data_IF_106749193216
#
_entry.id   IF_106749193216
#
_cell.length_a   1.000
_cell.length_b   1.000
_cell.length_c   1.000
_cell.angle_alpha   90.00
_cell.angle_beta   90.00
_cell.angle_gamma   90.00
#
_symmetry.space_group_name_H-M   'P 1'
#
loop_
_entity.id
_entity.type
_entity.pdbx_description
1 polymer ?
#
# COMPACT_ATOMS: atom_id res chain seq x y z
N UNK A 1 -0.88 -38.77 -15.70
CA UNK A 1 -1.40 -37.98 -15.57
C UNK A 1 -1.55 -36.64 -16.03
N UNK A 2 -2.56 -36.21 -16.24
CA UNK A 2 -2.42 -34.97 -17.05
C UNK A 2 -2.75 -33.84 -15.99
N UNK A 3 -1.94 -32.88 -15.96
CA UNK A 3 -1.83 -31.49 -15.18
C UNK A 3 -2.98 -31.13 -14.89
N UNK A 4 -3.76 -31.19 -13.79
CA UNK A 4 -5.07 -30.32 -13.77
C UNK A 4 -4.79 -28.64 -13.64
N UNK A 5 -5.72 -28.36 -14.91
CA UNK A 5 -5.77 -26.79 -15.44
C UNK A 5 -5.66 -26.24 -14.47
N UNK A 6 -5.55 -25.50 -13.66
CA UNK A 6 -5.79 -24.14 -12.40
C UNK A 6 -7.13 -23.52 -13.32
N UNK A 7 -8.38 -23.64 -12.09
CA UNK A 7 -9.49 -23.05 -12.46
C UNK A 7 -9.46 -22.10 -12.02
N UNK A 8 -10.00 -21.48 -13.24
CA UNK A 8 -9.86 -19.41 -13.59
C UNK A 8 -10.90 -18.91 -12.28
N UNK A 9 -10.14 -18.41 -11.66
CA UNK A 9 -10.93 -17.96 -10.57
C UNK A 9 -12.11 -17.26 -11.06
N UNK A 10 -13.55 -17.50 -10.61
CA UNK A 10 -14.25 -17.00 -11.03
C UNK A 10 -14.10 -15.16 -11.30
N UNK A 11 -15.16 -14.35 -11.36
CA UNK A 11 -15.39 -13.28 -11.17
C UNK A 11 -15.99 -12.79 -9.89
N UNK A 12 -16.77 -13.18 -9.48
CA UNK A 12 -16.94 -13.45 -7.63
C UNK A 12 -15.76 -13.57 -6.89
N UNK A 13 -14.84 -13.68 -7.22
CA UNK A 13 -13.23 -13.51 -6.34
C UNK A 13 -12.83 -12.14 -6.57
N UNK A 14 -13.25 -11.46 -7.50
CA UNK A 14 -12.67 -10.06 -7.69
C UNK A 14 -13.35 -9.09 -7.12
N UNK A 15 -14.31 -8.85 -6.33
CA UNK A 15 -15.39 -8.20 -5.94
C UNK A 15 -15.05 -8.36 -4.41
N UNK A 16 -14.66 -9.14 -3.65
CA UNK A 16 -14.10 -8.16 -2.02
C UNK A 16 -12.84 -7.52 -2.35
N UNK A 17 -11.75 -8.46 -3.31
CA UNK A 17 -10.74 -7.21 -3.50
C UNK A 17 -11.54 -5.88 -4.16
N UNK A 18 -11.87 -5.55 -5.29
CA UNK A 18 -12.67 -4.10 -5.45
C UNK A 18 -13.27 -3.53 -4.33
N UNK A 19 -14.07 -3.88 -3.51
CA UNK A 19 -14.41 -3.23 -2.59
C UNK A 19 -13.06 -2.98 -1.38
N UNK A 20 -12.47 -3.71 -1.02
CA UNK A 20 -11.29 -3.00 -0.31
C UNK A 20 -10.48 -1.48 -1.00
N UNK A 21 -10.18 -1.62 -2.87
CA UNK A 21 -10.27 -0.48 -3.08
C UNK A 21 -11.26 0.83 -2.92
N UNK A 22 -12.35 0.43 -2.97
CA UNK A 22 -13.13 1.32 -2.38
C UNK A 22 -13.02 1.55 -1.47
N UNK A 23 -13.28 0.70 -0.01
CA UNK A 23 -12.92 1.34 1.31
C UNK A 23 -11.52 2.24 1.54
N UNK A 24 -10.77 1.96 0.68
CA UNK A 24 -9.39 2.36 1.20
C UNK A 24 -9.06 4.10 0.09
N UNK A 25 -9.71 4.24 -0.81
CA UNK A 25 -10.20 5.41 -1.84
C UNK A 25 -10.94 6.28 -0.61
N UNK A 26 -12.13 5.58 -0.19
CA UNK A 26 -12.88 6.28 0.72
C UNK A 26 -12.56 7.02 1.67
N UNK A 27 -11.63 5.78 2.74
CA UNK A 27 -10.95 6.75 3.43
C UNK A 27 -10.30 7.86 3.58
N UNK A 28 -9.99 8.42 2.98
CA UNK A 28 -9.57 9.71 2.77
C UNK A 28 -10.67 10.82 3.33
N UNK A 29 -11.97 10.36 3.12
CA UNK A 29 -12.66 11.46 3.43
C UNK A 29 -13.27 11.15 4.94
N UNK A 30 -13.46 9.34 5.34
CA UNK A 30 -13.80 9.31 6.71
C UNK A 30 -12.35 10.09 7.53
N UNK A 31 -11.06 9.90 7.26
CA UNK A 31 -10.52 10.26 8.06
C UNK A 31 -10.64 11.69 8.51
N UNK A 32 -10.35 12.34 6.95
CA UNK A 32 -10.69 13.80 7.43
C UNK A 32 -11.96 14.19 8.16
N UNK A 33 -13.29 13.56 7.84
CA UNK A 33 -13.93 14.03 9.02
C UNK A 33 -14.16 14.10 10.23
N UNK A 34 -13.03 12.80 10.51
CA UNK A 34 -12.95 13.08 11.83
C UNK A 34 -11.82 13.38 12.85
N UNK A 35 -10.92 14.13 11.84
CA UNK A 35 -9.75 14.59 12.06
C UNK A 35 -9.31 15.96 12.26
N UNK A 36 -9.18 16.71 13.24
CA UNK A 36 -8.11 17.69 13.19
C UNK A 36 -6.97 17.64 13.33
N UNK A 37 -5.96 18.61 13.30
CA UNK A 37 -4.60 18.79 13.17
C UNK A 37 -4.20 18.49 14.68
N UNK A 38 -4.66 18.68 15.84
CA UNK A 38 -4.59 18.15 17.08
C UNK A 38 -5.16 17.24 17.29
N UNK A 39 -5.86 16.30 16.56
CA UNK A 39 -6.59 15.13 17.12
C UNK A 39 -5.65 13.80 16.05
N UNK A 40 -4.99 14.00 15.76
CA UNK A 40 -4.31 13.61 14.51
C UNK A 40 -3.83 12.20 15.02
N UNK A 41 -2.32 12.35 16.73
CA UNK A 41 -2.21 11.56 16.81
C UNK A 41 -3.27 10.55 17.80
N UNK A 42 -4.28 11.24 18.47
CA UNK A 42 -5.46 10.39 19.05
C UNK A 42 -5.82 9.55 18.15
N UNK A 43 -6.90 9.87 16.98
CA UNK A 43 -7.50 9.30 16.16
C UNK A 43 -6.35 8.25 15.66
N UNK A 44 -5.32 8.04 15.30
CA UNK A 44 -4.31 7.60 14.97
C UNK A 44 -3.96 6.11 16.01
N UNK A 45 -3.57 6.39 17.51
CA UNK A 45 -4.10 5.40 18.72
C UNK A 45 -5.53 4.55 18.64
N UNK A 46 -6.57 5.37 18.74
CA UNK A 46 -8.27 4.86 18.84
C UNK A 46 -7.91 3.85 17.86
N UNK A 47 -7.54 4.18 16.65
CA UNK A 47 -7.72 3.65 15.18
C UNK A 47 -7.24 2.02 15.38
N UNK A 48 -6.34 2.02 15.94
CA UNK A 48 -5.27 1.14 15.75
C UNK A 48 -5.64 0.55 17.43
N UNK A 49 -5.60 1.05 18.47
CA UNK A 49 -6.40 0.32 19.18
C UNK A 49 -7.53 -0.71 19.52
N UNK A 50 -8.45 -0.55 18.34
CA UNK A 50 -9.43 -1.38 18.23
C UNK A 50 -9.11 -2.77 17.06
N UNK A 51 -7.98 -2.14 16.18
CA UNK A 51 -7.60 -3.30 15.45
C UNK A 51 -6.45 -4.12 15.89
N UNK A 52 -5.55 -3.55 16.35
CA UNK A 52 -4.26 -4.60 16.57
C UNK A 52 -4.68 -5.31 17.90
N UNK A 53 -5.86 -5.42 18.99
CA UNK A 53 -6.00 -6.93 19.36
C UNK A 53 -6.53 -7.62 18.57
N UNK A 54 -7.39 -7.89 17.96
CA UNK A 54 -8.02 -8.54 16.92
C UNK A 54 -7.09 -9.30 15.90
N UNK A 55 -6.14 -8.49 15.55
CA UNK A 55 -5.22 -8.79 14.44
C UNK A 55 -4.24 -10.08 15.81
N UNK A 56 -3.80 -8.88 16.71
CA UNK A 56 -2.80 -10.57 17.77
C UNK A 56 -3.67 -11.84 18.02
N UNK A 57 -4.94 -11.34 18.84
CA UNK A 57 -5.70 -12.85 18.60
C UNK A 57 -5.77 -13.50 17.74
N UNK A 58 -5.72 -12.95 16.60
CA UNK A 58 -5.89 -14.14 15.22
C UNK A 58 -5.12 -14.82 14.77
N UNK A 59 -3.33 -13.56 14.88
CA UNK A 59 -2.34 -13.97 14.89
C UNK A 59 -1.43 -14.84 15.78
N UNK A 60 -2.12 -14.99 17.42
CA UNK A 60 -1.44 -15.27 18.39
C UNK A 60 -0.06 -16.13 18.17
N UNK A 61 -0.86 -17.85 17.98
CA UNK A 61 0.22 -18.64 17.23
C UNK A 61 1.16 -18.52 17.05
N UNK A 62 1.04 -17.51 15.33
CA UNK A 62 2.26 -17.25 14.58
C UNK A 62 2.97 -16.31 15.10
N UNK A 63 2.43 -15.02 15.68
CA UNK A 63 3.41 -14.06 16.29
C UNK A 63 4.16 -14.72 17.38
N UNK A 64 4.11 -15.69 18.14
CA UNK A 64 4.63 -16.59 19.15
C UNK A 64 6.31 -17.34 18.35
N UNK A 65 5.42 -17.97 17.00
CA UNK A 65 7.05 -18.43 16.21
C UNK A 65 7.57 -17.40 15.25
N UNK A 66 7.67 -16.43 15.77
CA UNK A 66 8.22 -15.32 14.82
C UNK A 66 9.90 -15.27 15.61
N UNK A 67 11.03 -15.34 15.04
CA UNK A 67 11.98 -15.50 15.42
C UNK A 67 12.74 -13.76 15.84
N UNK A 68 13.86 -13.83 16.99
CA UNK A 68 14.12 -12.59 17.12
C UNK A 68 14.98 -11.42 16.25
N UNK A 69 15.21 -11.99 14.93
CA UNK A 69 15.56 -11.23 13.66
C UNK A 69 14.38 -10.58 13.14
N UNK A 70 13.09 -11.48 12.95
CA UNK A 70 11.69 -11.03 12.16
C UNK A 70 11.60 -10.16 13.11
N UNK A 71 11.36 -10.31 14.51
CA UNK A 71 10.28 -8.88 15.94
C UNK A 71 11.57 -8.10 15.08
N UNK A 72 12.85 -8.02 15.39
CA UNK A 72 13.30 -6.65 14.99
C UNK A 72 12.98 -6.19 13.95
N UNK A 73 13.44 -6.97 12.65
CA UNK A 73 12.79 -5.93 11.05
C UNK A 73 11.21 -5.77 11.22
N UNK A 74 10.41 -6.34 11.59
CA UNK A 74 8.90 -6.06 11.57
C UNK A 74 8.74 -4.50 12.58
N UNK A 75 9.54 -4.52 13.80
CA UNK A 75 9.29 -3.30 14.62
C UNK A 75 10.27 -2.00 13.61
N UNK A 76 11.56 -2.07 13.23
CA UNK A 76 11.98 -1.36 12.03
C UNK A 76 11.17 -0.58 10.99
N UNK A 77 10.48 -1.68 10.24
CA UNK A 77 8.88 -1.51 9.16
C UNK A 77 8.26 -0.96 9.77
N UNK A 78 7.98 -1.27 11.60
CA UNK A 78 6.65 -0.82 11.68
C UNK A 78 6.95 0.90 11.90
N UNK A 79 8.15 1.70 12.63
CA UNK A 79 8.46 2.98 12.71
C UNK A 79 8.42 3.50 10.94
N UNK A 80 8.79 3.19 10.12
CA UNK A 80 8.67 3.81 8.39
C UNK A 80 7.42 4.01 8.48
N UNK A 81 6.47 2.72 8.77
CA UNK A 81 4.84 2.70 9.07
C UNK A 81 4.29 3.72 9.78
N UNK A 82 5.04 3.92 10.95
CA UNK A 82 4.19 4.96 11.76
C UNK A 82 4.23 6.81 10.99
N UNK A 83 5.75 6.74 10.27
CA UNK A 83 5.86 7.80 9.80
C UNK A 83 4.90 7.60 8.32
N UNK A 84 4.41 6.68 7.43
CA UNK A 84 3.33 6.98 6.87
C UNK A 84 2.48 7.48 7.59
N UNK A 85 1.77 6.93 8.47
CA UNK A 85 0.60 7.20 8.72
C UNK A 85 0.51 8.50 8.77
N UNK A 86 1.47 9.17 9.60
CA UNK A 86 1.45 10.56 10.38
C UNK A 86 1.42 11.38 8.96
N UNK A 87 2.25 11.26 7.87
CA UNK A 87 2.33 12.26 7.00
C UNK A 87 1.19 12.02 6.39
N UNK A 88 0.30 10.62 5.77
CA UNK A 88 -1.05 10.74 5.24
C UNK A 88 -1.70 11.35 6.24
N UNK A 89 -2.10 11.00 7.53
CA UNK A 89 -3.30 11.49 8.48
C UNK A 89 -2.97 13.34 8.44
N UNK A 90 -2.02 13.84 9.02
CA UNK A 90 -1.73 15.17 8.55
C UNK A 90 -1.93 15.72 7.36
N UNK A 91 -1.44 15.43 6.02
CA UNK A 91 -1.44 15.61 4.50
C UNK A 91 -3.03 15.19 4.79
N UNK A 92 -4.31 14.75 4.56
CA UNK A 92 -5.49 14.69 4.46
C UNK A 92 -6.07 15.44 5.46
N UNK A 93 -6.01 16.19 6.68
CA UNK A 93 -5.97 17.05 7.43
C UNK A 93 -6.01 18.60 6.86
N UNK A 94 -5.13 18.82 5.71
CA UNK A 94 -4.50 19.88 5.00
C UNK A 94 -4.48 20.19 3.62
N UNK A 95 -5.16 18.92 3.33
CA UNK A 95 -5.22 18.99 1.55
C UNK A 95 -6.95 18.36 0.93
N UNK A 96 -7.54 18.41 0.09
CA UNK A 96 -8.45 17.73 -0.27
C UNK A 96 -8.35 16.37 -0.31
N UNK A 97 -9.53 15.73 -0.23
CA UNK A 97 -9.87 13.84 -0.29
C UNK A 97 -9.41 13.50 -1.62
N UNK A 98 -9.52 14.46 -2.40
CA UNK A 98 -9.36 13.58 -3.93
C UNK A 98 -7.84 14.13 -3.89
N UNK A 99 -7.36 14.92 -3.41
CA UNK A 99 -5.72 15.12 -3.58
C UNK A 99 -4.69 14.40 -2.92
N UNK A 100 -5.51 13.77 -1.76
CA UNK A 100 -4.71 12.98 -1.12
C UNK A 100 -4.82 11.24 -1.45
N UNK A 101 -5.93 11.32 -2.47
CA UNK A 101 -6.08 9.83 -2.95
C UNK A 101 -4.93 9.79 -4.44
N UNK A 102 -4.92 10.72 -4.95
CA UNK A 102 -4.16 10.93 -6.10
C UNK A 102 -2.93 10.98 -6.25
N UNK A 103 -2.40 11.76 -4.97
CA UNK A 103 -1.06 12.41 -4.72
C UNK A 103 -0.42 10.89 -4.33
N UNK A 104 -1.09 10.07 -3.40
CA UNK A 104 -0.17 9.03 -3.02
C UNK A 104 -0.24 8.16 -3.89
N UNK A 105 -1.00 7.67 -4.96
CA UNK A 105 -1.20 6.96 -6.07
C UNK A 105 0.43 7.55 -6.65
N UNK A 106 1.01 7.87 -6.80
CA UNK A 106 2.33 7.83 -7.70
C UNK A 106 2.79 6.90 -6.38
N UNK A 107 3.45 6.48 -5.41
CA UNK A 107 3.65 5.55 -5.09
C UNK A 107 3.77 3.88 -6.04
N UNK A 108 2.83 3.83 -7.00
CA UNK A 108 2.94 3.44 -8.01
C UNK A 108 3.57 3.70 -9.33
N UNK A 109 4.15 4.61 -9.09
CA UNK A 109 5.15 5.25 -10.22
C UNK A 109 6.65 4.96 -9.58
N UNK A 110 6.61 5.30 -7.72
CA UNK A 110 7.57 5.51 -7.40
C UNK A 110 8.68 4.59 -7.09
N UNK A 111 7.53 3.49 -6.48
CA UNK A 111 8.17 1.76 -6.53
C UNK A 111 9.15 1.59 -7.79
N UNK A 112 8.51 1.42 -8.66
CA UNK A 112 9.07 0.53 -10.05
C UNK A 112 10.88 1.57 -9.87
N UNK A 113 10.49 2.78 -10.08
CA UNK A 113 11.12 3.99 -10.14
C UNK A 113 12.50 3.67 -9.20
N UNK A 114 12.66 3.45 -7.94
CA UNK A 114 13.34 3.34 -6.83
C UNK A 114 13.64 1.92 -7.00
N UNK A 115 12.93 0.67 -7.69
CA UNK A 115 13.47 -0.65 -7.59
C UNK A 115 14.41 -0.97 -8.09
N UNK A 116 14.14 0.29 -9.97
CA UNK A 116 15.33 0.19 -10.84
C UNK A 116 16.33 0.65 -10.33
N UNK A 117 16.75 1.79 -9.80
CA UNK A 117 17.95 2.05 -8.81
C UNK A 117 18.81 1.09 -8.15
N UNK A 118 17.78 0.17 -7.54
CA UNK A 118 18.63 -0.64 -6.39
C UNK A 118 19.05 -1.57 -6.87
N UNK A 119 18.00 -2.47 -8.13
CA UNK A 119 18.68 -3.26 -8.92
C UNK A 119 19.72 -3.36 -10.04
N UNK A 120 19.88 -2.04 -10.32
CA UNK A 120 20.79 -1.72 -11.56
C UNK A 120 19.53 -2.23 -12.83
N UNK A 121 18.41 -2.28 -13.13
CA UNK A 121 17.30 -2.48 -14.06
C UNK A 121 17.19 -1.36 -14.77
N UNK A 122 17.09 -1.44 -16.15
CA UNK A 122 16.53 0.10 -16.69
C UNK A 122 15.01 -0.17 -16.97
N UNK A 123 14.54 0.60 -16.72
CA UNK A 123 12.95 0.71 -16.93
C UNK A 123 13.08 0.97 -18.68
N UNK A 124 11.64 0.46 -19.22
CA UNK A 124 11.27 0.99 -20.71
C UNK A 124 11.26 2.19 -20.43
N UNK A 125 11.53 3.18 -21.62
CA UNK A 125 10.90 4.24 -21.88
C UNK A 125 9.23 4.78 -21.89
N UNK A 126 8.78 3.99 -22.28
CA UNK A 126 7.37 4.27 -22.21
C UNK A 126 6.94 3.90 -20.58
N UNK A 127 7.63 3.35 -19.53
CA UNK A 127 7.29 3.84 -18.69
C UNK A 127 7.39 4.66 -17.73
N UNK A 128 8.78 5.57 -18.36
CA UNK A 128 8.94 6.96 -17.84
C UNK A 128 8.15 8.17 -18.80
N UNK A 129 7.69 7.79 -19.84
CA UNK A 129 6.54 8.67 -20.28
C UNK A 129 5.92 8.68 -19.47
N UNK A 130 5.11 7.52 -19.13
CA UNK A 130 3.86 7.51 -18.01
C UNK A 130 4.11 8.22 -16.52
N UNK A 131 5.25 7.75 -16.01
CA UNK A 131 5.77 8.14 -14.93
C UNK A 131 5.60 9.87 -15.16
N UNK A 132 6.21 10.73 -16.34
CA UNK A 132 6.08 11.61 -16.49
C UNK A 132 4.95 12.42 -16.70
N UNK A 133 4.09 11.78 -17.41
CA UNK A 133 2.43 12.27 -17.14
C UNK A 133 1.84 12.12 -16.25
N UNK A 134 2.06 11.00 -15.08
CA UNK A 134 1.71 11.12 -13.76
C UNK A 134 1.82 12.44 -12.75
N UNK A 135 3.35 12.49 -12.74
CA UNK A 135 3.76 13.55 -12.19
C UNK A 135 3.42 15.15 -12.57
N UNK A 136 3.22 15.25 -13.90
CA UNK A 136 2.62 16.75 -14.60
C UNK A 136 0.88 16.55 -14.16
N UNK A 137 0.39 15.30 -13.95
CA UNK A 137 -0.93 15.19 -13.68
C UNK A 137 -1.09 15.94 -11.97
N UNK A 138 0.14 15.44 -11.43
CA UNK A 138 -0.10 15.96 -9.54
C UNK A 138 0.29 17.19 -9.94
N UNK A 139 1.01 17.73 -10.40
CA UNK A 139 1.30 19.54 -10.66
C UNK A 139 0.11 20.34 -10.83
N UNK A 140 -0.68 19.79 -11.94
CA UNK A 140 -1.80 20.31 -12.68
C UNK A 140 -3.19 20.16 -11.28
N UNK A 141 -3.24 18.95 -10.72
CA UNK A 141 -3.81 18.98 -9.82
C UNK A 141 -4.15 19.52 -8.48
N UNK A 142 -3.03 20.15 -7.87
CA UNK A 142 -2.17 21.01 -6.92
C UNK A 142 -2.81 22.44 -7.26
N UNK A 143 -3.15 22.47 -8.54
CA UNK A 143 -3.58 23.83 -8.82
C UNK A 143 -4.25 24.30 -8.92
N UNK A 144 -5.67 23.88 -8.64
CA UNK A 144 -7.10 24.14 -8.47
C UNK A 144 -7.50 24.62 -9.78
N UNK A 145 -8.32 25.80 -8.95
CA UNK A 145 -8.38 26.78 -9.98
C UNK A 145 -7.92 28.01 -11.09
N UNK A 146 -7.14 28.07 -9.88
CA UNK A 146 -5.27 28.98 -10.80
C UNK A 146 -4.23 28.17 -10.60
N UNK A 147 -2.98 28.87 -10.87
CA UNK A 147 -1.59 28.68 -10.83
C UNK A 147 -1.08 29.35 -9.36
N UNK A 148 -1.38 28.31 -8.37
CA UNK A 148 -1.07 28.40 -6.60
C UNK A 148 -0.11 27.66 -6.03
N UNK A 149 0.84 27.50 -5.67
CA UNK A 149 1.59 26.50 -4.71
C UNK A 149 1.05 25.39 -3.93
N UNK A 150 1.64 24.27 -4.59
CA UNK A 150 0.74 23.24 -3.21
C UNK A 150 1.05 23.43 -2.00
N UNK A 151 -0.28 22.37 -1.03
CA UNK A 151 -0.77 23.03 -0.06
C UNK A 151 0.20 22.23 0.81
N UNK A 152 0.52 22.74 2.19
CA UNK A 152 1.36 21.77 3.15
C UNK A 152 1.17 20.24 3.02
N UNK A 153 -0.68 20.22 2.87
CA UNK A 153 -0.99 18.72 2.72
C UNK A 153 -0.77 17.84 1.64
N UNK A 154 -0.83 18.72 0.59
CA UNK A 154 -0.32 17.64 -0.51
C UNK A 154 1.30 17.45 -0.75
N UNK A 155 2.00 18.29 0.01
CA UNK A 155 3.37 18.15 0.56
C UNK A 155 3.36 17.39 1.24
N UNK A 156 2.74 16.70 2.08
CA UNK A 156 3.05 16.23 3.22
C UNK A 156 2.46 14.69 2.54
N UNK A 157 0.87 14.56 1.89
CA UNK A 157 0.72 13.52 0.96
C UNK A 157 2.26 12.87 0.04
N UNK A 158 2.46 14.02 -1.03
CA UNK A 158 3.89 13.17 -1.26
C UNK A 158 4.81 12.78 -0.75
N UNK A 159 5.23 13.03 0.17
CA UNK A 159 6.31 12.64 1.31
C UNK A 159 5.43 10.86 1.90
N UNK A 160 4.59 11.38 2.26
CA UNK A 160 3.64 9.73 2.36
C UNK A 160 3.86 9.06 1.43
N UNK A 161 3.53 9.35 -0.05
CA UNK A 161 4.38 7.92 -1.16
C UNK A 161 5.37 8.04 -1.07
N UNK A 162 6.39 9.22 -1.27
CA UNK A 162 7.55 8.49 -0.80
C UNK A 162 8.16 7.51 0.17
N UNK A 163 7.64 8.12 1.88
CA UNK A 163 7.50 7.03 3.03
C UNK A 163 7.31 5.50 2.40
N UNK A 164 6.21 5.43 1.66
CA UNK A 164 5.20 4.22 1.29
C UNK A 164 6.53 3.39 0.57
N UNK A 165 7.16 4.42 -0.69
CA UNK A 165 7.95 3.71 -1.50
C UNK A 165 8.79 2.69 -0.62
N UNK A 166 9.63 3.46 0.40
CA UNK A 166 10.68 3.14 0.73
C UNK A 166 10.39 2.10 1.40
N UNK A 167 9.34 2.05 2.31
CA UNK A 167 8.52 0.76 3.09
C UNK A 167 8.61 0.27 2.17
N UNK A 168 8.16 -0.42 0.80
CA UNK A 168 7.79 -1.31 0.01
C UNK A 168 8.86 -1.86 -0.50
N UNK A 169 10.09 -0.86 -0.40
CA UNK A 169 11.26 -1.93 -0.65
C UNK A 169 12.21 -2.41 0.46
N UNK A 170 11.61 -1.51 1.35
CA UNK A 170 12.53 -2.55 2.74
C UNK A 170 12.11 -3.91 3.34
N UNK A 171 10.60 -3.80 3.36
CA UNK A 171 9.87 -5.01 3.44
C UNK A 171 10.43 -6.26 2.03
N UNK A 172 10.77 -5.45 0.72
CA UNK A 172 11.12 -6.31 -0.28
C UNK A 172 12.56 -7.16 0.09
N UNK A 173 13.20 -6.19 -0.09
CA UNK A 173 14.76 -6.36 0.85
C UNK A 173 15.45 -6.93 1.74
N UNK A 174 14.58 -6.54 3.32
CA UNK A 174 15.12 -7.17 4.70
C UNK A 174 15.22 -8.56 4.69
N UNK A 175 15.94 -9.48 4.30
CA UNK A 175 16.24 -11.03 4.94
C UNK A 175 15.31 -11.46 6.21
N UNK A 176 15.99 -10.27 7.03
CA UNK A 176 15.50 -10.55 8.57
C UNK A 176 13.43 -10.89 9.08
N UNK A 177 13.13 -10.10 7.45
CA UNK A 177 11.45 -10.41 7.37
C UNK A 177 11.02 -11.50 6.22
N UNK A 178 11.99 -11.92 5.71
CA UNK A 178 11.71 -13.42 4.65
C UNK A 178 11.66 -14.27 4.98
N UNK A 179 9.94 -14.77 4.56
CA UNK A 179 9.15 -15.98 4.95
C UNK A 179 8.34 -16.18 6.25
N UNK A 180 8.48 -14.62 6.92
CA UNK A 180 7.45 -14.48 7.49
C UNK A 180 5.88 -14.49 7.36
N UNK A 181 5.29 -14.37 8.45
CA UNK A 181 3.76 -14.82 7.80
C UNK A 181 3.26 -13.53 8.06
N UNK A 182 2.32 -13.00 6.60
CA UNK A 182 2.26 -11.64 6.01
C UNK A 182 1.04 -10.83 7.58
N UNK A 183 -0.30 -11.91 7.90
CA UNK A 183 -0.29 -11.45 9.08
C UNK A 183 0.35 -10.97 9.91
N UNK A 184 1.43 -11.67 11.12
CA UNK A 184 2.05 -11.57 12.13
C UNK A 184 3.25 -10.24 11.74
N UNK A 185 3.61 -10.31 10.54
CA UNK A 185 4.45 -9.13 9.87
C UNK A 185 3.83 -7.75 9.88
N UNK A 186 2.28 -7.77 9.71
CA UNK A 186 1.44 -6.53 9.76
C UNK A 186 1.16 -6.14 11.05
N UNK A 187 0.74 -7.24 11.68
CA UNK A 187 0.37 -7.05 13.06
C UNK A 187 1.83 -6.52 14.38
N UNK A 188 2.80 -6.60 14.06
CA UNK A 188 4.03 -6.14 14.60
C UNK A 188 4.24 -4.87 13.99
N UNK A 189 4.32 -4.67 12.50
CA UNK A 189 4.42 -3.37 12.39
C UNK A 189 3.29 -2.20 12.63
N UNK A 190 2.00 -2.71 12.82
CA UNK A 190 1.28 -1.49 13.44
C UNK A 190 0.84 -1.65 14.84
N UNK A 191 1.65 -2.42 15.69
CA UNK A 191 2.16 -2.48 17.26
C UNK A 191 3.18 -1.35 17.08
N UNK A 192 4.06 -1.61 16.70
CA UNK A 192 5.27 -0.61 16.74
C UNK A 192 4.68 0.64 16.28
N UNK A 193 4.48 1.22 15.13
CA UNK A 193 3.58 2.48 14.74
C UNK A 193 2.58 2.64 16.05
N UNK A 194 1.59 1.98 16.67
CA UNK A 194 1.11 2.30 17.69
C UNK A 194 1.71 3.07 18.63
N UNK A 195 2.84 1.97 19.38
CA UNK A 195 4.34 2.47 19.93
C UNK A 195 4.68 3.95 19.89
N UNK A 196 5.10 4.13 18.79
CA UNK A 196 5.31 6.04 18.42
C UNK A 196 4.25 6.47 18.51
N UNK A 197 2.72 6.65 18.06
CA UNK A 197 2.07 7.10 18.17
C UNK A 197 1.85 7.59 19.67
N UNK A 198 1.76 6.63 20.37
CA UNK A 198 1.52 6.24 22.15
C UNK A 198 2.74 7.51 23.00
N UNK A 199 3.79 7.31 22.48
CA UNK A 199 4.91 7.89 22.65
C UNK A 199 5.03 9.52 22.34
N UNK A 200 4.16 9.85 21.04
CA UNK A 200 4.56 11.13 20.42
C UNK A 200 3.41 11.68 21.60
N UNK A 201 2.02 11.11 21.94
CA UNK A 201 0.91 11.80 22.67
C UNK A 201 1.50 11.75 23.79
N UNK A 202 2.26 11.43 24.50
CA UNK A 202 2.64 11.77 25.76
C UNK A 202 3.48 13.08 25.77
N UNK A 203 4.13 13.44 24.98
CA UNK A 203 5.20 14.67 24.77
C UNK A 203 3.68 15.45 24.74
N UNK A 204 4.28 16.84 26.10
CA UNK A 204 3.35 18.15 26.12
C UNK A 204 3.08 19.13 24.64
N UNK A 205 2.22 19.33 24.48
CA UNK A 205 1.90 20.03 23.17
C UNK A 205 1.91 19.38 22.32
N UNK A 206 2.01 18.05 21.95
CA UNK A 206 1.77 17.43 20.57
C UNK A 206 0.18 16.96 20.11
N UNK A 207 -0.85 17.47 20.78
CA UNK A 207 -1.95 17.42 20.43
C UNK A 207 -3.00 16.90 21.75
N UNK A 208 -4.66 16.83 21.28
CA UNK A 208 -5.25 16.50 22.26
C UNK A 208 -4.97 14.70 22.98
N UNK A 209 -5.03 14.30 24.10
CA UNK A 209 -4.84 12.67 24.28
C UNK A 209 -5.99 12.01 24.17
N UNK A 210 -6.16 10.72 23.73
CA UNK A 210 -6.97 9.88 22.87
C UNK A 210 -7.92 9.67 24.10
N UNK A 211 -7.99 10.11 25.05
CA UNK A 211 -9.38 10.00 25.83
C UNK A 211 -10.00 11.05 25.75
N UNK A 212 -9.38 12.65 25.25
CA UNK A 212 -9.82 13.99 25.72
C UNK A 212 -10.36 13.69 24.34
N UNK A 213 -10.44 13.38 23.08
CA UNK A 213 -10.26 12.87 21.63
C UNK A 213 -11.77 12.13 21.63
N UNK A 214 -11.52 11.06 22.37
CA UNK A 214 -12.79 9.88 22.39
C UNK A 214 -13.82 10.66 23.71
N UNK A 215 -13.54 11.58 24.22
CA UNK A 215 -14.88 12.53 25.30
C UNK A 215 -15.08 13.53 24.45
N UNK A 216 -14.79 13.85 23.07
CA UNK A 216 -15.30 15.02 22.35
C UNK A 216 -16.26 13.86 21.08
N UNK A 217 -15.56 12.92 20.64
CA UNK A 217 -16.64 12.90 19.48
C UNK A 217 -17.87 12.57 19.65
N UNK A 218 -18.47 12.64 18.39
CA UNK A 218 -19.95 12.68 18.62
C UNK A 218 -20.29 10.89 18.21
N UNK A 219 -21.84 10.63 17.22
CA UNK A 219 -22.27 9.44 16.44
C UNK A 219 -21.31 9.33 15.46
N UNK A 220 -21.15 10.31 15.26
CA UNK A 220 -20.48 10.17 13.68
C UNK A 220 -19.11 10.06 13.77
N UNK A 221 -18.61 10.82 14.39
CA UNK A 221 -17.17 10.57 14.59
C UNK A 221 -16.38 8.93 14.43
N UNK A 222 -17.44 8.80 16.01
CA UNK A 222 -17.75 7.09 16.16
C UNK A 222 -17.76 6.34 15.32
N UNK A 223 -18.78 6.15 14.35
CA UNK A 223 -18.91 5.66 13.04
C UNK A 223 -17.98 5.55 12.27
N UNK A 224 -17.14 6.84 11.78
CA UNK A 224 -16.00 7.11 10.98
C UNK A 224 -14.65 5.97 11.41
N UNK A 225 -14.77 6.61 12.98
CA UNK A 225 -13.06 5.57 13.51
C UNK A 225 -13.50 4.35 13.57
N UNK A 226 -14.92 3.52 13.61
CA UNK A 226 -15.02 1.97 13.35
C UNK A 226 -14.82 1.87 11.95
N UNK A 227 -15.17 2.52 10.98
CA UNK A 227 -15.50 2.77 9.62
C UNK A 227 -13.87 2.45 9.49
N UNK A 228 -12.89 3.39 9.50
CA UNK A 228 -11.67 2.96 9.46
C UNK A 228 -10.56 1.97 10.70
N UNK A 229 -11.50 1.57 11.77
CA UNK A 229 -10.64 0.44 12.17
C UNK A 229 -11.04 -1.01 11.55
N UNK A 230 -12.57 -0.94 11.08
CA UNK A 230 -12.86 -2.32 10.90
C UNK A 230 -12.94 -2.38 9.19
N UNK A 231 -13.25 -1.86 8.69
CA UNK A 231 -13.27 -1.79 6.87
C UNK A 231 -11.95 -1.31 6.42
N UNK A 232 -11.34 -0.49 6.65
CA UNK A 232 -10.21 0.39 5.88
C UNK A 232 -8.91 -0.66 6.69
N UNK A 233 -8.73 -0.86 8.15
CA UNK A 233 -8.03 -2.03 7.96
C UNK A 233 -8.52 -3.22 8.52
N UNK A 234 -9.07 -3.83 9.48
CA UNK A 234 -9.65 -5.16 9.57
C UNK A 234 -9.75 -6.02 8.19
N UNK A 235 -11.14 -5.44 8.06
CA UNK A 235 -11.52 -6.09 6.45
C UNK A 235 -10.59 -6.34 5.20
N UNK A 236 -10.16 -5.31 4.65
CA UNK A 236 -8.91 -5.32 4.36
C UNK A 236 -8.20 -5.91 4.08
N UNK A 237 -7.59 -5.92 5.36
CA UNK A 237 -6.02 -6.77 5.18
C UNK A 237 -6.89 -8.19 5.19
N UNK A 238 -7.37 -8.29 6.34
CA UNK A 238 -8.16 -10.09 5.63
C UNK A 238 -8.41 -10.82 4.26
N UNK A 239 -9.13 -9.78 3.88
CA UNK A 239 -9.78 -9.86 2.32
C UNK A 239 -8.70 -9.99 1.39
N UNK A 240 -7.23 -8.97 1.56
CA UNK A 240 -6.10 -8.69 0.45
C UNK A 240 -5.47 -9.92 0.62
N UNK A 241 -4.71 -10.76 2.06
CA UNK A 241 -4.62 -11.91 2.69
C UNK A 241 -5.12 -13.50 2.27
N UNK A 242 -6.44 -12.96 2.08
CA UNK A 242 -7.50 -14.20 1.37
C UNK A 242 -7.09 -14.53 -0.05
N UNK A 243 -7.10 -13.07 -0.64
CA UNK A 243 -7.30 -13.24 -2.16
C UNK A 243 -5.80 -13.18 -2.62
N UNK A 244 -4.82 -12.92 -1.85
CA UNK A 244 -3.17 -13.32 -2.47
C UNK A 244 -3.19 -14.94 -2.25
N UNK A 245 -3.80 -15.34 -1.25
CA UNK A 245 -3.66 -17.26 -1.50
C UNK A 245 -4.86 -17.87 -2.41
N UNK A 246 -5.49 -17.28 -3.09
CA UNK A 246 -6.68 -17.88 -4.08
C UNK A 246 -6.61 -17.26 -5.40
N UNK A 247 -5.55 -16.08 -5.49
CA UNK A 247 -5.54 -15.62 -6.61
C UNK A 247 -4.02 -15.14 -7.31
N UNK A 248 -3.41 -14.33 -7.79
CA UNK A 248 -2.05 -14.43 -8.41
C UNK A 248 -1.87 -12.84 -7.41
N UNK A 249 -0.64 -12.69 -7.39
CA UNK A 249 -0.43 -11.15 -6.53
C UNK A 249 -0.69 -9.90 -7.52
N UNK A 250 -0.24 -10.50 -8.65
CA UNK A 250 -0.47 -9.34 -9.82
C UNK A 250 -1.78 -9.05 -9.90
N UNK A 251 -2.99 -10.28 -9.53
CA UNK A 251 -4.73 -9.62 -10.07
C UNK A 251 -4.79 -8.67 -8.80
N UNK A 252 -5.03 -9.15 -7.82
CA UNK A 252 -5.15 -8.29 -6.75
C UNK A 252 -4.23 -7.00 -6.51
N UNK A 253 -3.40 -6.82 -7.06
CA UNK A 253 -2.55 -5.13 -6.88
C UNK A 253 -3.18 -4.68 -8.10
N UNK A 254 -3.48 -5.17 -9.37
CA UNK A 254 -4.34 -5.03 -10.46
C UNK A 254 -5.69 -4.25 -9.71
N UNK A 255 -6.87 -4.72 -9.33
CA UNK A 255 -7.96 -4.61 -8.74
C UNK A 255 -7.34 -3.38 -7.39
N UNK A 256 -6.23 -3.53 -6.82
CA UNK A 256 -6.23 -3.00 -5.03
C UNK A 256 -6.16 -1.23 -6.46
N UNK A 257 -5.36 -1.01 -7.41
CA UNK A 257 -4.98 0.02 -7.84
C UNK A 257 -5.74 1.17 -8.72
N UNK A 258 -7.36 0.52 -8.93
CA UNK A 258 -8.02 1.35 -9.09
C UNK A 258 -8.45 2.51 -7.81
N UNK A 259 -7.34 2.20 -6.41
CA UNK A 259 -7.97 2.93 -5.13
C UNK A 259 -8.00 4.45 -5.37
N UNK A 260 -7.35 4.79 -6.30
CA UNK A 260 -7.21 6.47 -6.77
C UNK A 260 -8.09 6.81 -7.72
N UNK A 261 -9.37 5.97 -8.26
CA UNK A 261 -10.17 5.98 -8.65
C UNK A 261 -11.15 6.76 -8.20
N UNK A 262 -11.49 5.71 -7.04
CA UNK A 262 -12.24 5.30 -5.72
C UNK A 262 -12.06 7.01 -4.83
N UNK A 263 -10.92 7.30 -5.01
CA UNK A 263 -10.43 8.14 -4.39
C UNK A 263 -11.21 9.84 -4.77
N UNK A 264 -10.85 9.55 -5.84
CA UNK A 264 -11.24 10.91 -6.55
C UNK A 264 -13.03 11.12 -7.05
N UNK A 265 -13.27 9.89 -6.72
CA UNK A 265 -14.84 9.76 -7.12
C UNK A 265 -15.99 10.19 -5.83
N UNK A 266 -15.25 9.50 -4.59
CA UNK A 266 -15.69 10.10 -2.87
C UNK A 266 -15.21 11.54 -2.74
N UNK A 267 -14.22 11.94 -3.17
CA UNK A 267 -13.94 13.28 -2.78
C UNK A 267 -14.59 13.88 -4.08
N UNK A 268 -14.54 13.77 -4.98
CA UNK A 268 -15.75 15.29 -5.81
C UNK A 268 -17.03 14.45 -5.20
N UNK A 269 -17.88 13.24 -5.50
CA UNK A 269 -18.85 13.15 -5.06
C UNK A 269 -19.82 13.64 -3.36
N UNK A 270 -18.89 13.33 -2.78
CA UNK A 270 -18.94 13.12 -1.22
C UNK A 270 -18.60 14.24 -0.39
N UNK A 271 -17.78 14.15 -0.80
CA UNK A 271 -16.81 15.76 -0.02
C UNK A 271 -16.93 16.90 -0.64
N UNK A 272 -17.42 17.11 -1.80
CA UNK A 272 -17.58 18.37 -2.56
C UNK A 272 -16.35 18.70 -2.73
N UNK A 273 -15.45 18.29 -3.01
CA UNK A 273 -14.29 18.99 -3.63
C UNK A 273 -14.35 19.19 -4.96
N UNK A 274 -14.15 20.65 -5.28
CA UNK A 274 -13.86 20.88 -6.66
C UNK A 274 -12.54 21.18 -7.22
N UNK A 275 -12.06 20.62 -7.97
CA UNK A 275 -10.71 20.80 -8.13
C UNK A 275 -10.54 21.91 -9.61
N UNK A 276 -11.38 21.96 -9.69
CA UNK A 276 -11.13 23.14 -11.10
C UNK A 276 -10.88 22.59 -12.62
N UNK A 277 -11.06 23.03 -13.24
CA UNK A 277 -10.47 23.13 -14.20
C UNK A 277 -9.28 21.95 -14.81
N UNK A 278 -7.97 22.80 -14.36
CA UNK A 278 -6.45 22.58 -14.07
C UNK A 278 -6.69 21.11 -13.22
N UNK A 279 -7.46 20.95 -11.86
CA UNK A 279 -7.34 20.37 -11.20
C UNK A 279 -8.19 18.92 -11.52
N UNK A 280 -9.12 19.11 -12.78
CA UNK A 280 -9.78 17.89 -13.47
C UNK A 280 -8.77 17.13 -14.43
N UNK A 281 -7.97 18.28 -15.03
CA UNK A 281 -7.12 17.68 -15.71
C UNK A 281 -6.43 16.74 -15.33
N UNK A 282 -5.37 17.22 -14.46
CA UNK A 282 -4.72 17.16 -13.48
C UNK A 282 -5.01 15.45 -12.56
N UNK A 283 -5.91 15.27 -12.40
CA UNK A 283 -6.61 14.26 -11.73
C UNK A 283 -6.97 13.22 -13.19
N UNK A 284 -7.41 13.72 -14.27
CA UNK A 284 -7.40 12.51 -15.26
C UNK A 284 -5.68 11.90 -15.68
N UNK A 285 -4.89 13.04 -15.44
CA UNK A 285 -3.37 12.66 -15.88
C UNK A 285 -3.28 11.59 -14.86
N UNK A 286 -3.55 11.91 -13.78
CA UNK A 286 -2.35 11.13 -12.65
C UNK A 286 -3.10 9.71 -12.73
N UNK A 287 -4.57 9.54 -12.90
CA UNK A 287 -5.17 8.29 -13.48
C UNK A 287 -4.86 7.42 -14.70
N UNK A 288 -4.40 8.61 -15.86
CA UNK A 288 -4.07 7.41 -17.42
C UNK A 288 -2.42 7.19 -17.11
N UNK A 289 -1.66 8.08 -16.20
CA UNK A 289 0.08 8.44 -15.92
C UNK A 289 0.45 6.98 -15.27
N UNK A 290 -0.47 6.60 -13.98
CA UNK A 290 -0.49 5.69 -12.90
C UNK A 290 -1.21 4.06 -13.89
N UNK A 291 -1.84 4.10 -14.26
CA UNK A 291 -2.41 3.03 -14.63
C UNK A 291 -1.55 2.58 -15.87
N UNK A 292 -1.26 3.61 -16.81
CA UNK A 292 0.13 3.15 -18.49
C UNK A 292 0.81 2.41 -17.49
N UNK A 293 1.43 3.29 -16.31
CA UNK A 293 2.60 2.43 -16.07
C UNK A 293 2.84 1.70 -15.12
N UNK A 294 2.04 1.22 -14.64
CA UNK A 294 1.50 -0.33 -13.83
C UNK A 294 1.10 -1.11 -15.36
N UNK A 295 0.56 -0.59 -15.79
CA UNK A 295 0.69 -1.88 -17.10
C UNK A 295 1.90 -2.21 -18.09
N UNK A 296 2.89 -1.11 -18.07
CA UNK A 296 3.90 -1.71 -18.72
C UNK A 296 5.05 -2.67 -17.46
N UNK A 297 5.17 -1.67 -16.26
CA UNK A 297 6.04 -2.66 -15.24
C UNK A 297 5.33 -3.88 -15.27
N UNK A 298 4.28 -4.74 -15.34
CA UNK A 298 3.87 -6.12 -15.06
C UNK A 298 4.17 -6.70 -16.19
N UNK A 299 3.99 -6.29 -17.14
CA UNK A 299 4.76 -6.40 -18.81
C UNK A 299 5.90 -7.04 -18.24
N UNK A 300 6.93 -5.91 -17.86
CA UNK A 300 8.20 -6.50 -17.81
C UNK A 300 8.84 -7.38 -16.81
N UNK A 301 7.82 -7.43 -16.13
CA UNK A 301 7.97 -8.63 -14.75
C UNK A 301 7.01 -9.95 -15.76
N UNK A 302 6.49 -10.33 -16.55
CA UNK A 302 6.13 -11.60 -17.37
C UNK A 302 7.21 -11.95 -18.28
N UNK A 303 8.26 -11.22 -19.01
CA UNK A 303 9.42 -11.86 -19.80
C UNK A 303 10.64 -12.54 -19.59
N UNK A 304 10.86 -12.60 -18.06
CA UNK A 304 12.34 -13.23 -17.69
C UNK A 304 11.78 -14.89 -16.99
N UNK A 305 10.55 -15.46 -17.36
CA UNK A 305 10.72 -16.90 -17.26
C UNK A 305 10.74 -18.37 -18.36
N UNK A 306 9.97 -17.33 -19.68
CA UNK A 306 10.52 -18.06 -20.70
C UNK A 306 11.74 -18.40 -21.31
N UNK A 307 12.79 -17.39 -20.90
CA UNK A 307 14.28 -17.71 -21.46
C UNK A 307 15.17 -18.44 -20.95
N UNK A 308 14.69 -19.30 -19.57
CA UNK A 308 15.60 -19.67 -18.22
C UNK A 308 15.45 -21.51 -18.43
N UNK A 309 14.60 -22.01 -19.35
CA UNK A 309 13.76 -23.40 -19.58
C UNK A 309 14.71 -24.00 -20.66
N UNK A 310 15.56 -23.15 -21.67
CA UNK A 310 15.40 -23.61 -23.10
C UNK A 310 17.32 -24.44 -23.16
N UNK A 311 17.87 -24.26 -22.13
CA UNK A 311 19.53 -24.62 -22.18
C UNK A 311 19.75 -25.79 -21.25
N UNK A 312 18.97 -26.68 -20.59
CA UNK A 312 19.32 -27.51 -20.17
C UNK A 312 19.67 -28.90 -21.30
N UNK A 313 20.36 -29.11 -22.03
CA UNK A 313 20.86 -30.48 -22.94
C UNK A 313 20.98 -31.60 -21.80
N UNK A 314 20.39 -32.56 -21.54
CA UNK A 314 20.72 -33.67 -21.00
C UNK A 314 21.99 -34.08 -21.22
N UNK A 315 22.97 -34.34 -20.49
CA UNK A 315 24.05 -34.99 -20.58
C UNK A 315 24.15 -36.46 -20.71
N UNK A 316 24.24 -37.31 -22.43
CA UNK A 316 24.33 -38.13 -22.47
C UNK A 316 25.72 -39.15 -21.44
N UNK A 317 24.96 -39.68 -20.60
CA UNK A 317 25.99 -40.75 -20.06
C UNK A 317 25.98 -41.70 -21.05
N UNK A 318 27.28 -41.70 -21.74
CA UNK A 318 27.58 -43.14 -22.93
C UNK A 318 28.50 -43.43 -21.43
N UNK A 319 27.48 -44.80 -21.54
CA UNK A 319 27.80 -46.35 -20.68
C UNK A 319 29.08 -46.81 -22.01
N UNK A 320 29.92 -47.13 -21.34
CA UNK A 320 31.55 -47.79 -21.99
C UNK A 320 31.69 -49.12 -20.98
N UNK A 321 31.24 -50.02 -21.80
CA UNK A 321 31.22 -51.02 -21.93
C UNK A 321 32.22 -51.56 -22.60
N UNK A 322 33.53 -51.51 -21.62
CA UNK A 322 34.50 -52.71 -22.24
C UNK A 322 35.11 -54.07 -21.38
N UNK A 323 34.14 -54.80 -21.24
CA UNK A 323 34.83 -55.95 -20.82
C UNK A 323 36.02 -56.69 -21.08
N UNK A 324 36.99 -57.06 -20.84
CA UNK A 324 37.52 -58.34 -21.26
C UNK A 324 37.42 -59.63 -20.13
N UNK A 325 37.20 -60.92 -20.74
CA UNK A 325 37.24 -61.66 -19.72
C UNK A 325 39.19 -62.01 -19.63
N UNK A 326 39.93 -62.50 -18.62
CA UNK A 326 40.66 -63.03 -18.49
C UNK A 326 41.24 -63.64 -17.37
N UNK A 327 41.32 -65.14 -17.35
CA UNK A 327 41.94 -66.20 -15.73
C UNK A 327 41.66 -66.17 -14.65
#
# INVERSE_FOLDING_TARGET
MPAATPARPGRLADLPVLLVAVVWGSSYLAAKGITTADTVLAVLVLRFAVALPVLAVVGWRRLRALSGAQVRGAGLLGLILAGIFLLETYGVVHTSATNAGLIISLTMVFTPLAESRVRGVRLPGSFLAAAGVSVLGVALLTQGAGFTAPSGGDLLMLGAAVARTVHVLAMAQMESVRGADALSLTTLQLGGAVAVFAVLVAVPGTGASPWAAAGAFDAGDWLGLAYLAVFCTLFAFFVQMWAVRRTSPSRVSLLLGTEPVWAAAVGIALAGDRPGPLGFLGAVLVLVGTGWGRTVADRGRAVPEAGAQTTRTPRRHTCDTSGTPGR
#
